data_IF_977308607106
#
_entry.id   IF_977308607106
#
_cell.length_a   1.000
_cell.length_b   1.000
_cell.length_c   1.000
_cell.angle_alpha   90.00
_cell.angle_beta   90.00
_cell.angle_gamma   90.00
#
_symmetry.space_group_name_H-M   'P 1'
#
loop_
_entity.id
_entity.type
_entity.pdbx_description
1 polymer ?
#
# COMPACT_ATOMS: atom_id res chain seq x y z
N UNK A 1 2.60 -15.68 0.41
CA UNK A 1 2.04 -16.49 -0.55
C UNK A 1 2.72 -15.75 -1.46
N UNK A 2 3.32 -16.47 -2.53
CA UNK A 2 3.89 -15.71 -3.64
C UNK A 2 2.35 -15.74 -4.78
N UNK A 3 1.81 -14.38 -4.34
CA UNK A 3 0.42 -14.28 -5.64
C UNK A 3 1.36 -13.55 -7.38
N UNK A 4 1.28 -13.90 -8.19
CA UNK A 4 1.48 -13.20 -9.36
C UNK A 4 0.79 -11.71 -9.38
N UNK A 5 1.17 -10.76 -9.89
CA UNK A 5 0.50 -9.28 -10.48
C UNK A 5 -1.02 -9.59 -10.78
N UNK A 6 -1.13 -10.46 -11.36
CA UNK A 6 -2.47 -10.94 -12.22
C UNK A 6 -3.35 -11.23 -11.24
N UNK A 7 -2.92 -12.25 -10.04
CA UNK A 7 -4.29 -12.27 -9.59
C UNK A 7 -3.94 -10.96 -8.29
N UNK A 8 -3.27 -10.31 -8.29
CA UNK A 8 -3.42 -9.42 -7.13
C UNK A 8 -4.33 -8.20 -7.54
N UNK A 9 -4.03 -8.17 -9.37
CA UNK A 9 -5.28 -7.33 -9.84
C UNK A 9 -6.63 -7.65 -9.42
N UNK A 10 -6.60 -8.88 -10.60
CA UNK A 10 -8.38 -9.78 -10.10
C UNK A 10 -8.41 -9.45 -8.45
N UNK A 11 -8.12 -9.42 -7.36
CA UNK A 11 -8.28 -9.18 -6.00
C UNK A 11 -8.52 -7.53 -5.60
N UNK A 12 -7.63 -6.92 -5.96
CA UNK A 12 -8.22 -5.60 -6.21
C UNK A 12 -8.91 -4.98 -7.22
N UNK A 13 -9.81 -5.62 -8.05
CA UNK A 13 -10.49 -5.34 -9.12
C UNK A 13 -11.48 -5.68 -8.19
N UNK A 14 -11.66 -7.28 -7.60
CA UNK A 14 -12.87 -7.62 -7.13
C UNK A 14 -13.07 -6.91 -5.93
N UNK A 15 -11.89 -6.28 -5.13
CA UNK A 15 -12.34 -5.12 -4.09
C UNK A 15 -13.45 -4.06 -4.43
N UNK A 16 -12.77 -3.61 -5.79
CA UNK A 16 -13.22 -1.96 -5.89
C UNK A 16 -14.65 -2.69 -6.24
N UNK A 17 -15.02 -3.45 -6.84
CA UNK A 17 -16.72 -3.90 -7.40
C UNK A 17 -17.06 -4.49 -5.91
N UNK A 18 -16.65 -4.45 -4.69
CA UNK A 18 -17.30 -4.76 -3.11
C UNK A 18 -17.84 -6.61 -3.25
N UNK A 19 -16.77 -7.02 -4.30
CA UNK A 19 -17.10 -8.72 -3.97
C UNK A 19 -16.27 -9.34 -3.08
N UNK A 20 -15.57 -8.72 -2.70
CA UNK A 20 -14.66 -9.16 -1.33
C UNK A 20 -15.17 -9.32 0.14
N UNK A 21 -14.92 -9.72 1.34
CA UNK A 21 -14.80 -9.51 2.43
C UNK A 21 -14.79 -7.85 2.82
N UNK A 22 -16.47 -7.51 2.80
CA UNK A 22 -16.46 -5.93 3.44
C UNK A 22 -15.68 -5.34 4.64
N UNK A 23 -15.12 -6.99 5.33
CA UNK A 23 -14.86 -6.68 6.85
C UNK A 23 -13.62 -7.11 6.64
N UNK A 24 -12.45 -7.33 5.73
CA UNK A 24 -11.31 -6.91 5.65
C UNK A 24 -10.47 -5.49 5.76
N UNK A 25 -9.36 -5.89 6.39
CA UNK A 25 -8.98 -4.08 7.48
C UNK A 25 -7.54 -4.25 6.75
N UNK A 26 -7.12 -5.44 6.35
CA UNK A 26 -5.48 -5.36 6.27
C UNK A 26 -5.52 -7.14 5.72
N UNK A 27 -4.81 -6.45 4.70
CA UNK A 27 -3.57 -7.82 3.83
C UNK A 27 -2.53 -7.92 3.91
N UNK A 28 -1.13 -8.42 3.85
CA UNK A 28 0.14 -8.57 3.54
C UNK A 28 0.38 -9.10 2.37
N UNK A 29 0.89 -8.61 1.19
CA UNK A 29 1.12 -9.52 0.06
C UNK A 29 2.36 -9.25 0.05
N UNK A 30 2.80 -10.35 -1.05
CA UNK A 30 4.55 -10.73 -1.28
C UNK A 30 4.31 -10.68 -2.86
N UNK A 31 5.08 -9.47 -3.01
CA UNK A 31 5.80 -9.01 -4.27
C UNK A 31 7.23 -9.15 -4.37
N UNK A 32 7.84 -9.51 -5.53
CA UNK A 32 9.30 -9.73 -6.04
C UNK A 32 9.53 -8.76 -7.14
N UNK A 33 9.47 -7.70 -7.15
CA UNK A 33 9.47 -6.32 -7.99
C UNK A 33 8.52 -5.15 -7.86
N UNK A 34 8.71 -4.34 -8.59
CA UNK A 34 7.87 -3.09 -8.49
C UNK A 34 6.89 -3.39 -9.74
N UNK A 35 7.78 -3.62 -10.60
CA UNK A 35 6.78 -3.68 -12.06
C UNK A 35 5.45 -4.81 -11.38
N UNK A 36 6.06 -5.98 -10.47
CA UNK A 36 4.49 -6.19 -10.02
C UNK A 36 3.43 -5.62 -9.24
N UNK A 37 4.37 -4.74 -8.20
CA UNK A 37 3.03 -3.63 -7.83
C UNK A 37 2.30 -2.82 -8.90
N UNK A 38 2.89 -2.01 -10.25
CA UNK A 38 2.65 -1.55 -11.15
C UNK A 38 1.24 -2.36 -11.70
N UNK A 39 1.46 -3.74 -11.65
CA UNK A 39 1.13 -4.60 -12.59
C UNK A 39 -0.68 -4.88 -12.14
N UNK A 40 -0.11 -5.53 -10.95
CA UNK A 40 -0.90 -5.50 -9.86
C UNK A 40 -2.23 -4.01 -9.19
N UNK A 41 -1.83 -3.35 -9.44
CA UNK A 41 -2.36 -1.82 -9.88
C UNK A 41 -2.83 -1.29 -10.82
N UNK A 42 -2.88 -2.19 -12.20
CA UNK A 42 -2.85 -1.76 -13.33
C UNK A 42 -4.49 -1.57 -13.84
N UNK A 43 -5.39 -0.57 -14.30
CA UNK A 43 -6.69 0.15 -14.10
C UNK A 43 -7.38 0.45 -12.16
N UNK A 44 -6.72 -0.15 -11.54
CA UNK A 44 -7.53 0.44 -10.19
C UNK A 44 -7.36 1.96 -10.14
N UNK A 45 -6.70 2.58 -11.20
CA UNK A 45 -6.74 4.17 -10.50
C UNK A 45 -5.87 4.54 -9.38
N UNK A 46 -5.00 3.55 -9.20
CA UNK A 46 -3.68 4.11 -7.91
C UNK A 46 -2.92 5.19 -7.98
N UNK A 47 -3.09 6.29 -7.30
CA UNK A 47 -2.21 7.16 -7.02
C UNK A 47 -1.43 6.99 -5.67
N UNK A 48 0.05 7.75 -6.11
CA UNK A 48 1.27 7.99 -5.38
C UNK A 48 1.36 9.10 -4.73
N UNK A 49 1.23 8.80 -3.94
CA UNK A 49 0.75 9.69 -2.40
C UNK A 49 2.09 10.12 -1.48
N UNK A 50 2.22 11.46 -1.52
CA UNK A 50 3.45 12.06 -0.89
C UNK A 50 3.24 11.83 0.72
N UNK A 51 4.50 11.25 1.40
CA UNK A 51 4.65 11.26 2.84
C UNK A 51 4.83 12.23 3.29
N UNK A 52 5.43 13.14 2.74
CA UNK A 52 5.23 14.96 4.13
C UNK A 52 4.38 15.47 3.96
N UNK A 53 3.10 15.17 3.06
CA UNK A 53 1.64 15.56 3.04
C UNK A 53 0.55 14.62 3.33
N UNK A 54 0.88 13.40 3.27
CA UNK A 54 -0.24 12.53 3.38
C UNK A 54 0.00 11.79 4.38
N UNK A 55 -0.72 11.71 5.35
CA UNK A 55 -0.97 10.73 6.85
C UNK A 55 -2.32 10.21 7.20
N UNK A 56 -2.55 9.15 7.18
CA UNK A 56 -3.73 8.22 7.48
C UNK A 56 -2.99 7.74 9.00
N UNK A 57 -4.60 7.60 9.61
CA UNK A 57 -4.90 6.97 10.76
C UNK A 57 -5.71 5.69 10.48
N UNK A 58 -4.86 4.10 10.88
CA UNK A 58 -5.39 3.13 10.48
C UNK A 58 -6.12 2.76 12.34
N UNK A 59 -6.99 2.30 12.60
CA UNK A 59 -7.47 1.40 13.55
C UNK A 59 -8.21 0.28 13.34
N UNK A 60 -7.53 -0.83 13.38
CA UNK A 60 -8.19 -2.34 13.01
C UNK A 60 -9.61 -2.27 14.46
N UNK A 61 -10.41 -3.23 14.01
CA UNK A 61 -11.75 -2.86 14.43
C UNK A 61 -11.84 -4.05 16.06
N UNK A 62 -10.62 -4.64 15.51
CA UNK A 62 -10.41 -5.83 16.91
C UNK A 62 -9.35 -5.04 18.11
N UNK A 63 -9.66 -4.27 17.98
CA UNK A 63 -9.13 -3.00 19.74
C UNK A 63 -7.61 -2.89 19.59
N UNK A 64 -7.07 -3.02 18.30
CA UNK A 64 -5.32 -2.63 18.05
C UNK A 64 -5.20 -1.32 18.37
N UNK A 65 -3.85 -1.30 18.25
CA UNK A 65 -2.65 0.07 18.63
C UNK A 65 -3.57 0.68 17.01
N UNK A 66 -2.96 1.79 16.87
CA UNK A 66 -3.24 3.17 15.88
C UNK A 66 -1.94 2.55 15.02
N UNK A 67 -2.71 2.84 13.88
CA UNK A 67 -1.21 2.33 12.49
C UNK A 67 -1.51 3.76 11.85
N UNK A 68 -0.15 4.69 11.91
CA UNK A 68 -0.11 5.76 11.05
C UNK A 68 0.51 5.38 9.71
N UNK A 69 -0.02 5.53 8.26
CA UNK A 69 0.73 5.04 7.38
C UNK A 69 0.77 6.90 6.83
N UNK A 70 2.19 6.99 6.16
CA UNK A 70 2.54 8.05 5.63
C UNK A 70 2.61 7.84 3.99
N UNK A 71 2.29 8.67 2.63
CA UNK A 71 1.79 8.49 1.64
C UNK A 71 1.64 7.28 1.32
N UNK A 72 2.02 6.14 0.37
CA UNK A 72 1.38 4.84 0.10
C UNK A 72 0.92 5.20 -1.60
N UNK A 73 0.06 4.19 -2.14
CA UNK A 73 -0.79 4.13 -3.51
C UNK A 73 -2.28 3.71 -2.88
N UNK A 74 -2.66 5.28 -3.48
CA UNK A 74 -4.68 5.08 -2.73
C UNK A 74 -4.86 4.90 -4.27
N UNK A 75 -6.58 3.85 -3.82
CA UNK A 75 -6.95 3.59 -4.59
C UNK A 75 -8.59 3.53 -4.15
N UNK A 76 -9.67 3.86 -4.30
CA UNK A 76 -10.91 3.50 -4.29
C UNK A 76 -11.63 2.66 -4.83
N UNK A 77 -12.32 2.28 -4.51
CA UNK A 77 -13.71 1.06 -4.05
C UNK A 77 -14.83 1.90 -5.27
N UNK A 78 -15.64 1.21 -5.88
CA UNK A 78 -16.76 1.65 -6.26
C UNK A 78 -18.00 2.21 -5.35
N UNK A 79 -17.78 2.11 -4.11
CA UNK A 79 -18.76 2.41 -2.79
C UNK A 79 -17.76 3.52 -2.35
N UNK A 80 -16.80 3.88 -3.12
CA UNK A 80 -16.16 4.82 -2.25
C UNK A 80 -14.87 5.15 -1.44
N UNK A 81 -14.74 4.23 -1.10
CA UNK A 81 -14.33 3.15 0.29
C UNK A 81 -12.27 3.53 -0.40
N UNK A 82 -11.53 3.41 1.01
CA UNK A 82 -9.93 3.85 0.51
C UNK A 82 -9.28 2.55 0.85
N UNK A 83 -8.65 2.23 -0.12
CA UNK A 83 -7.60 1.25 -0.15
C UNK A 83 -6.15 2.00 0.35
N UNK A 84 -5.11 1.61 0.72
CA UNK A 84 -3.73 1.92 0.73
C UNK A 84 -2.87 1.01 0.71
N UNK A 85 -1.57 1.03 -0.20
CA UNK A 85 -0.62 0.08 -0.63
C UNK A 85 0.63 0.92 0.18
N UNK A 86 1.13 0.44 1.38
CA UNK A 86 2.30 1.06 1.73
C UNK A 86 3.62 0.12 1.23
N UNK A 87 4.15 1.04 0.54
CA UNK A 87 5.21 1.18 0.54
C UNK A 87 6.73 0.40 0.66
N UNK A 88 6.92 0.84 1.90
CA UNK A 88 8.08 0.94 3.22
C UNK A 88 8.09 -0.05 3.71
N UNK A 89 7.26 -0.73 3.71
CA UNK A 89 7.14 -2.19 4.41
C UNK A 89 7.14 -2.27 5.98
N UNK A 90 6.81 -0.51 6.52
CA UNK A 90 6.90 -0.48 7.92
C UNK A 90 5.36 0.62 8.39
N UNK A 91 4.67 0.86 9.56
CA UNK A 91 4.16 1.18 9.79
C UNK A 91 4.10 1.49 11.70
N UNK A 92 3.34 2.96 11.71
CA UNK A 92 3.82 2.89 13.08
C UNK A 92 2.78 3.10 14.45
N UNK A 93 3.03 2.70 15.36
CA UNK A 93 2.10 2.54 16.75
C UNK A 93 1.60 3.96 17.10
N UNK A 94 2.60 5.24 16.62
CA UNK A 94 2.43 6.00 17.33
C UNK A 94 2.72 7.81 15.73
N UNK A 95 1.57 8.55 16.71
CA UNK A 95 2.13 9.81 15.64
C UNK A 95 3.36 10.82 15.60
N UNK A 96 3.83 11.04 15.05
CA UNK A 96 5.34 11.81 14.69
C UNK A 96 6.02 11.00 15.44
N UNK A 97 6.33 9.92 15.27
CA UNK A 97 7.21 8.68 15.89
C UNK A 97 8.76 9.36 15.64
N UNK A 98 10.08 9.74 16.16
CA UNK A 98 11.15 10.30 15.81
C UNK A 98 11.52 9.49 14.31
N UNK A 99 11.31 8.26 14.06
CA UNK A 99 11.60 7.73 13.03
C UNK A 99 10.58 8.24 11.99
N UNK A 100 10.31 9.14 11.96
CA UNK A 100 8.77 9.54 10.44
C UNK A 100 10.08 10.07 9.64
N UNK A 101 10.72 10.75 10.10
CA UNK A 101 11.98 11.13 9.00
C UNK A 101 12.31 10.54 7.94
N UNK A 102 13.22 9.42 9.18
CA UNK A 102 13.98 7.88 8.59
C UNK A 102 12.88 7.44 7.19
N UNK A 103 11.30 7.39 7.60
CA UNK A 103 10.58 6.52 6.75
C UNK A 103 10.39 7.48 5.67
N UNK A 104 9.96 9.12 5.80
CA UNK A 104 9.96 9.57 4.51
C UNK A 104 10.86 9.90 3.88
N UNK A 105 12.16 9.71 4.12
CA UNK A 105 13.44 9.19 3.50
C UNK A 105 13.48 8.09 2.81
N UNK A 106 13.43 7.06 2.84
CA UNK A 106 13.14 5.82 2.69
C UNK A 106 11.91 5.70 1.75
N UNK A 107 10.73 6.36 1.94
CA UNK A 107 9.59 6.48 0.99
C UNK A 107 10.14 7.23 -0.20
N UNK A 108 10.65 8.44 -0.06
CA UNK A 108 11.49 9.57 -0.94
C UNK A 108 11.94 8.34 -2.17
N UNK A 109 13.29 7.42 -1.60
CA UNK A 109 14.47 6.65 -1.97
C UNK A 109 13.28 5.80 -3.24
N UNK A 110 12.68 5.26 -2.26
CA UNK A 110 11.32 4.35 -3.33
C UNK A 110 10.41 4.72 -4.18
N UNK A 111 10.25 5.96 -4.43
CA UNK A 111 9.39 6.82 -5.29
C UNK A 111 10.55 7.01 -6.49
N UNK A 112 12.12 7.18 -5.62
CA UNK A 112 12.45 7.79 -6.79
C UNK A 112 12.65 6.44 -8.25
N UNK A 113 12.73 5.33 -7.19
CA UNK A 113 12.66 4.07 -8.08
C UNK A 113 11.90 3.72 -8.88
N UNK A 114 10.55 4.46 -8.07
CA UNK A 114 9.03 3.96 -8.90
C UNK A 114 9.13 4.79 -10.20
N UNK A 115 9.57 6.06 -10.57
CA UNK A 115 9.70 6.84 -11.46
C UNK A 115 10.82 6.45 -12.37
N UNK A 116 12.05 6.04 -11.94
CA UNK A 116 12.61 5.23 -12.55
C UNK A 116 12.93 3.96 -12.98
N UNK A 117 11.95 3.07 -12.92
CA UNK A 117 11.50 1.51 -12.90
C UNK A 117 13.11 0.84 -13.99
N UNK A 118 13.95 0.80 -13.99
CA UNK A 118 14.33 -0.23 -15.17
C UNK A 118 13.77 -1.88 -14.16
N UNK A 119 13.39 -2.60 -14.88
CA UNK A 119 12.95 -3.72 -14.30
C UNK A 119 13.77 -4.88 -14.28
N UNK A 120 15.14 -4.32 -13.11
CA UNK A 120 16.18 -4.98 -13.41
C UNK A 120 16.18 -5.05 -11.87
N UNK A 121 15.63 -3.92 -10.87
CA UNK A 121 15.36 -4.25 -9.39
C UNK A 121 14.72 -5.70 -8.89
N UNK A 122 15.74 -5.63 -8.42
CA UNK A 122 14.86 -6.65 -7.55
C UNK A 122 13.81 -6.55 -6.46
N UNK A 123 12.80 -6.37 -5.90
CA UNK A 123 12.05 -5.86 -4.68
C UNK A 123 11.37 -6.98 -3.96
N UNK A 124 12.05 -7.45 -3.03
CA UNK A 124 11.53 -8.69 -2.49
C UNK A 124 10.97 -7.76 -1.16
N UNK A 125 10.07 -7.51 -0.93
CA UNK A 125 9.64 -6.91 0.52
C UNK A 125 7.42 -7.64 0.65
N UNK A 126 7.69 -7.93 2.13
CA UNK A 126 5.54 -7.82 2.15
C UNK A 126 4.94 -6.51 1.99
N UNK A 127 4.02 -6.22 1.50
CA UNK A 127 3.07 -5.05 1.32
C UNK A 127 2.04 -5.28 2.13
N UNK A 128 2.11 -4.04 2.86
CA UNK A 128 0.98 -4.08 3.46
C UNK A 128 -0.58 -3.18 3.16
N UNK A 129 -1.72 -3.91 2.84
CA UNK A 129 -2.69 -3.11 1.56
C UNK A 129 -3.72 -2.79 3.40
N UNK A 130 -4.23 -1.61 3.49
CA UNK A 130 -4.92 -1.02 4.51
C UNK A 130 -6.20 -0.67 3.60
N UNK A 131 -7.28 -1.07 4.31
CA UNK A 131 -8.66 -0.80 3.50
C UNK A 131 -9.75 -0.05 4.87
N UNK A 132 -9.83 1.22 4.37
CA UNK A 132 -10.66 2.10 5.26
C UNK A 132 -12.19 1.88 5.44
#
# INVERSE_FOLDING_TARGET
>A
MDFSSENMNQFFRSWQEGKTNRRLERCELQLNSYSDVKNALKGCGGELMDPRTTRLKFRSSNGGHNIWIYGGIHFRGNDGRLAVVELTGTYFSRENDENCQTQIKLYLEEMEKWDYSDDRLSFHKNLNVFFF
#
